data_IF_249772643663
#
_entry.id   IF_249772643663
#
_cell.length_a   1.000
_cell.length_b   1.000
_cell.length_c   1.000
_cell.angle_alpha   90.00
_cell.angle_beta   90.00
_cell.angle_gamma   90.00
#
_symmetry.space_group_name_H-M   'P 1'
#
loop_
_entity.id
_entity.type
_entity.pdbx_description
1 polymer ?
#
# COMPACT_ATOMS: atom_id res chain seq x y z
N UNK A 1 -8.01 12.47 -17.65
CA UNK A 1 -6.74 13.17 -17.99
C UNK A 1 -5.87 11.56 -16.76
N UNK A 2 -4.65 11.51 -17.81
CA UNK A 2 -3.67 10.50 -17.03
C UNK A 2 -2.72 11.88 -16.14
N UNK A 3 -3.04 11.44 -14.91
CA UNK A 3 -1.84 12.10 -14.33
C UNK A 3 -0.47 12.06 -14.49
N UNK A 4 0.07 13.22 -14.39
CA UNK A 4 1.88 13.28 -14.67
C UNK A 4 2.53 12.53 -13.65
N UNK A 5 3.64 11.25 -14.04
CA UNK A 5 4.30 10.87 -13.53
C UNK A 5 4.69 11.33 -12.36
N UNK A 6 4.86 10.66 -11.23
CA UNK A 6 5.04 11.31 -9.70
C UNK A 6 6.58 10.56 -9.36
N UNK A 7 7.43 11.57 -8.93
CA UNK A 7 8.86 10.52 -8.46
C UNK A 7 9.48 11.42 -7.10
N UNK A 8 9.76 10.74 -6.46
CA UNK A 8 10.59 11.63 -5.00
C UNK A 8 10.03 11.06 -3.57
N UNK A 9 10.90 11.86 -2.58
CA UNK A 9 11.12 10.85 -1.28
C UNK A 9 9.89 10.45 -0.53
N UNK A 10 10.07 9.32 0.27
CA UNK A 10 8.91 9.14 1.22
C UNK A 10 9.61 9.65 2.60
N UNK A 11 8.56 10.36 3.01
CA UNK A 11 8.93 10.77 4.49
C UNK A 11 9.27 12.19 4.98
N UNK A 12 8.70 12.83 6.16
CA UNK A 12 9.30 14.48 5.93
C UNK A 12 10.48 14.61 6.47
N UNK A 13 11.55 14.00 6.93
CA UNK A 13 12.50 14.18 7.04
C UNK A 13 13.48 14.57 5.71
N UNK A 14 13.16 14.15 4.57
CA UNK A 14 13.23 14.41 3.00
C UNK A 14 13.23 16.34 2.85
N UNK A 15 12.43 16.57 3.30
CA UNK A 15 12.03 18.21 3.22
C UNK A 15 12.87 18.95 3.55
N UNK A 16 14.26 18.40 4.84
CA UNK A 16 15.23 19.26 4.82
C UNK A 16 16.43 19.37 3.69
N UNK A 17 16.13 18.81 2.57
CA UNK A 17 16.32 18.69 1.49
C UNK A 17 15.64 19.29 0.53
N UNK A 18 14.48 19.99 0.49
CA UNK A 18 13.27 20.12 -0.20
C UNK A 18 13.59 21.56 -1.27
N UNK A 19 14.64 22.07 -1.07
CA UNK A 19 15.40 23.16 -2.24
C UNK A 19 15.80 22.18 -3.28
N UNK A 20 16.68 20.90 -3.11
CA UNK A 20 17.20 20.68 -3.91
C UNK A 20 16.64 19.31 -4.93
N UNK A 21 15.07 18.71 -4.51
CA UNK A 21 14.34 17.84 -4.55
C UNK A 21 14.40 17.80 -5.82
N UNK A 22 13.68 18.96 -6.49
CA UNK A 22 13.36 19.68 -7.92
C UNK A 22 15.18 19.21 -9.17
N UNK A 23 15.92 19.84 -8.10
CA UNK A 23 17.20 19.50 -9.01
C UNK A 23 17.54 18.42 -9.11
N UNK A 24 16.99 17.49 -8.64
CA UNK A 24 17.03 16.01 -8.88
C UNK A 24 15.87 15.51 -9.55
N UNK A 25 14.96 16.35 -9.93
CA UNK A 25 14.42 15.08 -10.77
C UNK A 25 12.62 15.27 -9.72
N UNK A 26 12.99 15.06 -8.61
CA UNK A 26 11.78 15.09 -7.89
C UNK A 26 10.62 15.53 -8.11
N UNK A 27 9.29 15.38 -8.23
CA UNK A 27 8.01 16.42 -8.45
C UNK A 27 7.26 16.15 -7.78
N UNK A 28 7.42 15.45 -6.33
CA UNK A 28 5.66 14.87 -5.24
C UNK A 28 7.02 14.45 -4.14
N UNK A 29 6.51 14.20 -2.92
CA UNK A 29 7.09 13.60 -1.44
C UNK A 29 5.63 13.14 -1.11
N UNK A 30 5.79 11.90 -0.14
CA UNK A 30 4.65 10.97 0.59
C UNK A 30 5.41 11.37 1.71
N UNK A 31 3.71 11.64 2.81
CA UNK A 31 3.87 11.92 4.04
C UNK A 31 3.10 10.33 4.99
N UNK A 32 3.38 10.24 5.97
CA UNK A 32 2.92 9.77 7.01
C UNK A 32 1.04 9.74 7.45
N UNK A 33 0.70 11.40 7.14
CA UNK A 33 -0.05 11.97 7.71
C UNK A 33 -0.75 13.43 7.35
N UNK A 34 -1.63 13.84 7.45
CA UNK A 34 -1.77 15.24 6.88
C UNK A 34 -0.43 16.22 7.79
N UNK A 35 0.35 16.96 7.21
CA UNK A 35 1.13 17.85 8.33
C UNK A 35 1.34 19.06 7.60
N UNK A 36 0.88 20.21 8.62
CA UNK A 36 0.95 21.44 7.76
C UNK A 36 1.96 21.93 7.15
N UNK A 37 3.11 21.16 8.17
CA UNK A 37 4.50 21.93 7.51
C UNK A 37 5.11 21.37 6.45
N UNK A 38 4.64 19.87 6.10
CA UNK A 38 5.04 19.32 4.79
C UNK A 38 4.50 19.92 3.93
N UNK A 39 3.08 19.96 4.04
CA UNK A 39 2.62 20.70 2.54
C UNK A 39 2.94 21.99 2.85
N UNK A 40 3.16 22.79 3.50
CA UNK A 40 3.53 24.17 3.03
C UNK A 40 5.48 24.24 2.91
N UNK A 41 5.76 23.58 2.64
CA UNK A 41 6.84 23.27 2.34
C UNK A 41 7.25 22.80 0.51
N UNK A 42 6.25 21.77 0.61
CA UNK A 42 5.88 21.27 -0.59
C UNK A 42 5.78 22.14 -1.74
N UNK A 43 4.46 23.37 -1.03
CA UNK A 43 4.19 24.42 -1.91
C UNK A 43 4.87 25.70 -1.83
N UNK A 44 6.17 25.60 -1.39
CA UNK A 44 6.93 26.59 -1.18
C UNK A 44 8.02 26.12 -2.45
N UNK A 45 8.57 24.87 -2.69
CA UNK A 45 9.28 24.39 -3.68
C UNK A 45 8.54 23.81 -4.82
N UNK A 46 7.49 23.53 -5.31
CA UNK A 46 6.53 23.46 -6.40
C UNK A 46 6.17 21.84 -6.54
N UNK A 47 6.51 21.22 -5.45
CA UNK A 47 6.26 19.56 -5.11
C UNK A 47 4.98 19.09 -5.27
N UNK A 48 4.47 18.32 -5.20
CA UNK A 48 3.32 17.74 -5.19
C UNK A 48 3.04 17.07 -4.10
N UNK A 49 1.97 17.36 -3.03
CA UNK A 49 2.08 16.74 -1.17
C UNK A 49 1.50 15.75 -1.76
N UNK A 50 1.74 14.75 -1.21
CA UNK A 50 0.77 13.28 -1.29
C UNK A 50 1.00 12.69 0.32
N UNK A 51 -0.33 11.91 0.41
CA UNK A 51 -0.48 11.42 2.07
C UNK A 51 -0.33 9.80 1.88
N UNK A 52 0.01 9.19 2.20
CA UNK A 52 -0.21 7.52 2.66
C UNK A 52 -1.37 8.04 4.00
N UNK A 53 -2.35 6.93 3.60
CA UNK A 53 -3.39 7.25 4.37
C UNK A 53 -3.68 5.78 5.27
N UNK A 54 -3.75 5.73 6.43
CA UNK A 54 -3.26 4.88 7.17
C UNK A 54 -4.69 3.88 7.08
N UNK A 55 -5.74 2.79 6.66
CA UNK A 55 -6.64 2.28 6.30
C UNK A 55 -7.55 1.71 7.27
N UNK A 56 -6.59 0.78 7.67
CA UNK A 56 -6.95 -0.66 8.59
C UNK A 56 -5.95 -1.10 9.50
N UNK A 57 -5.15 0.12 10.36
CA UNK A 57 -4.48 0.14 11.14
C UNK A 57 -4.75 0.67 12.02
N UNK A 58 -4.92 0.50 13.13
CA UNK A 58 -5.02 0.38 14.78
C UNK A 58 -3.92 0.26 15.49
N UNK A 59 -3.75 1.11 17.41
CA UNK A 59 -3.20 0.99 18.11
C UNK A 59 -4.02 -0.50 18.50
N UNK A 60 -2.98 -1.94 18.74
CA UNK A 60 -4.20 -2.92 19.80
C UNK A 60 -3.75 -2.73 20.79
N UNK A 61 -2.64 -2.09 21.44
CA UNK A 61 -2.83 -2.06 23.24
C UNK A 61 -3.81 -1.48 23.31
N UNK A 62 -4.33 -0.53 22.64
CA UNK A 62 -5.37 0.70 23.11
C UNK A 62 -6.76 0.19 22.95
N UNK A 63 -7.05 -0.92 21.96
CA UNK A 63 -8.11 -1.20 20.60
C UNK A 63 -8.06 -2.58 20.71
N UNK A 64 -8.42 -3.05 21.67
CA UNK A 64 -8.00 -5.05 21.40
C UNK A 64 -8.81 -5.76 20.23
N UNK A 65 -10.26 -4.88 20.21
CA UNK A 65 -10.86 -5.64 20.37
C UNK A 65 -11.22 -5.26 18.33
N UNK A 66 -10.41 -4.79 17.95
CA UNK A 66 -10.12 -4.62 16.95
C UNK A 66 -9.23 -5.56 16.09
N UNK A 67 -8.60 -6.54 16.74
CA UNK A 67 -7.82 -7.58 16.65
C UNK A 67 -8.02 -8.62 15.59
N UNK A 68 -7.89 -9.27 14.54
CA UNK A 68 -8.40 -10.07 13.61
C UNK A 68 -8.31 -11.69 14.92
N UNK A 69 -9.20 -12.68 14.73
CA UNK A 69 -9.03 -13.74 14.91
C UNK A 69 -8.39 -15.07 13.94
N UNK A 70 -7.39 -15.92 14.35
CA UNK A 70 -7.05 -16.65 13.29
C UNK A 70 -8.12 -18.16 13.59
N UNK A 71 -7.73 -19.05 12.73
CA UNK A 71 -8.24 -20.01 12.35
C UNK A 71 -8.33 -21.07 14.14
N UNK A 72 -7.40 -20.59 14.66
CA UNK A 72 -6.99 -21.36 16.28
C UNK A 72 -8.08 -20.66 17.70
N UNK A 73 -8.81 -19.22 16.58
CA UNK A 73 -9.63 -19.19 17.62
C UNK A 73 -9.08 -18.10 18.31
N UNK A 74 -8.01 -17.51 18.38
CA UNK A 74 -7.03 -16.49 18.86
C UNK A 74 -6.83 -15.20 18.41
N UNK A 75 -6.33 -13.83 19.41
CA UNK A 75 -6.23 -12.86 18.38
C UNK A 75 -4.70 -12.93 17.82
N UNK A 76 -4.65 -12.82 16.45
CA UNK A 76 -3.51 -12.77 15.58
C UNK A 76 -2.22 -11.95 15.99
N UNK A 77 -1.54 -11.86 16.01
CA UNK A 77 -0.39 -10.93 16.44
C UNK A 77 1.17 -10.75 15.76
N UNK A 78 1.86 -10.12 15.21
CA UNK A 78 3.28 -10.20 14.14
C UNK A 78 4.28 -9.57 15.47
N UNK A 79 4.37 -9.98 16.49
CA UNK A 79 5.06 -9.06 17.66
C UNK A 79 4.62 -7.50 17.87
N UNK A 80 5.41 -6.60 18.05
CA UNK A 80 4.80 -5.30 18.19
C UNK A 80 4.47 -4.69 17.01
N UNK A 81 4.28 -5.63 15.85
CA UNK A 81 3.70 -4.83 14.65
C UNK A 81 2.25 -5.40 14.27
N UNK A 82 1.55 -4.39 13.97
CA UNK A 82 -0.02 -4.65 14.05
C UNK A 82 -0.75 -4.32 12.53
N UNK A 83 -1.08 -5.16 12.02
CA UNK A 83 -1.35 -5.08 10.66
C UNK A 83 -2.23 -5.76 10.07
N UNK A 84 -3.82 -5.12 9.92
CA UNK A 84 -5.23 -5.36 9.28
C UNK A 84 -5.68 -4.99 10.90
N UNK A 85 -7.27 -4.43 10.70
CA UNK A 85 -8.35 -4.59 11.76
C UNK A 85 -9.36 -5.51 11.27
N UNK A 86 -9.83 -6.30 12.22
CA UNK A 86 -10.94 -6.87 11.62
C UNK A 86 -11.80 -6.18 11.19
N UNK A 87 -12.42 -6.27 9.99
CA UNK A 87 -13.41 -5.40 9.12
C UNK A 87 -14.56 -5.79 9.14
N UNK A 88 -14.96 -6.34 10.43
CA UNK A 88 -16.80 -6.07 11.43
C UNK A 88 -16.52 -5.26 12.17
N UNK A 89 -15.63 -4.11 12.41
CA UNK A 89 -15.68 -3.26 13.28
C UNK A 89 -16.17 -2.26 12.63
N UNK A 90 -17.42 -1.85 12.73
CA UNK A 90 -17.79 -0.77 11.59
C UNK A 90 -17.53 0.39 12.68
N UNK A 91 -17.77 0.66 13.67
CA UNK A 91 -17.13 1.81 14.34
C UNK A 91 -15.88 2.60 13.80
N UNK A 92 -15.33 1.77 14.26
CA UNK A 92 -13.81 2.03 13.53
C UNK A 92 -13.69 2.34 11.95
N UNK A 93 -14.48 1.52 11.13
CA UNK A 93 -13.76 1.94 9.87
C UNK A 93 -14.54 2.94 9.10
N UNK A 94 -15.65 3.48 9.92
CA UNK A 94 -16.53 4.72 9.99
C UNK A 94 -15.72 6.00 10.51
N UNK A 95 -14.67 6.17 11.81
CA UNK A 95 -14.07 6.98 12.07
C UNK A 95 -13.01 7.14 10.93
N UNK A 96 -12.20 5.76 10.50
CA UNK A 96 -11.52 6.10 9.54
C UNK A 96 -12.43 6.93 7.82
N UNK A 97 -13.58 6.57 7.78
CA UNK A 97 -13.90 7.19 6.08
C UNK A 97 -13.71 8.92 6.97
N UNK A 98 -14.63 9.39 8.56
CA UNK A 98 -14.94 10.29 8.80
C UNK A 98 -13.19 10.96 8.69
N UNK A 99 -12.00 10.88 9.00
CA UNK A 99 -10.62 11.15 9.10
C UNK A 99 -10.01 11.57 7.88
N UNK A 100 -10.44 10.63 6.93
CA UNK A 100 -10.05 10.83 5.56
C UNK A 100 -11.18 12.11 4.80
N UNK A 101 -12.28 11.99 5.28
CA UNK A 101 -13.15 13.73 4.46
C UNK A 101 -12.75 14.44 4.95
N UNK A 102 -12.45 14.92 6.61
CA UNK A 102 -11.52 16.13 7.03
C UNK A 102 -10.11 15.87 6.39
N UNK A 103 -9.34 15.44 6.30
CA UNK A 103 -7.93 15.38 5.87
C UNK A 103 -7.82 15.69 4.50
N UNK A 104 -8.90 15.35 3.73
CA UNK A 104 -8.61 15.57 1.94
C UNK A 104 -9.30 17.22 1.86
N UNK A 105 -10.53 17.54 2.60
CA UNK A 105 -10.84 18.63 2.65
C UNK A 105 -9.90 19.86 3.31
N UNK A 106 -9.13 19.68 4.18
CA UNK A 106 -8.65 20.06 4.75
C UNK A 106 -7.20 20.97 4.00
N UNK A 107 -6.51 19.64 3.20
CA UNK A 107 -5.30 19.68 2.76
C UNK A 107 -5.02 19.32 1.34
N UNK A 108 -6.35 19.13 0.75
CA UNK A 108 -6.34 18.94 -0.96
C UNK A 108 -4.97 18.52 -1.45
N UNK A 109 -4.74 17.08 -0.60
CA UNK A 109 -2.88 16.63 -1.50
C UNK A 109 -3.63 16.54 -2.99
N UNK A 110 -2.29 16.24 -3.75
CA UNK A 110 -2.44 15.95 -4.84
C UNK A 110 -2.64 14.51 -5.40
N UNK A 111 -2.47 13.64 -4.00
CA UNK A 111 -2.71 12.18 -3.73
C UNK A 111 -2.86 11.53 -2.65
N UNK A 112 -3.78 10.95 -2.68
CA UNK A 112 -3.59 9.82 -1.32
C UNK A 112 -3.21 8.21 -2.01
N UNK A 113 -2.48 7.63 -0.91
CA UNK A 113 -1.82 6.31 -0.89
C UNK A 113 -2.63 5.37 -0.11
N UNK A 114 -3.81 4.94 -0.04
CA UNK A 114 -4.50 3.71 0.59
C UNK A 114 -3.12 2.64 1.65
N UNK A 115 -2.64 3.07 2.86
CA UNK A 115 -2.23 2.12 3.13
C UNK A 115 -2.94 1.03 4.05
N UNK A 116 -1.87 0.31 4.30
CA UNK A 116 -2.97 -1.06 5.43
C UNK A 116 -4.13 -1.46 4.88
N UNK A 117 -4.26 -1.34 3.27
CA UNK A 117 -5.85 -1.89 2.46
C UNK A 117 -5.72 -3.40 2.47
N UNK A 118 -5.34 -4.35 3.77
CA UNK A 118 -5.28 -5.49 3.45
C UNK A 118 -6.24 -6.40 5.01
N UNK A 119 -6.08 -7.52 4.69
CA UNK A 119 -5.98 -8.29 6.11
C UNK A 119 -5.41 -8.48 6.82
N UNK A 120 -4.63 -8.92 8.13
CA UNK A 120 -3.87 -9.59 9.06
C UNK A 120 -2.94 -10.14 8.52
N UNK A 121 -1.41 -9.47 8.18
CA UNK A 121 -0.27 -9.98 7.78
C UNK A 121 0.47 -8.90 7.42
N UNK A 122 1.90 -10.05 7.63
CA UNK A 122 3.12 -9.10 7.91
C UNK A 122 4.28 -9.86 6.78
N UNK A 123 4.97 -8.99 5.80
CA UNK A 123 5.44 -9.51 4.61
C UNK A 123 6.91 -8.87 4.79
N UNK A 124 7.39 -7.82 5.54
CA UNK A 124 8.54 -7.05 5.41
C UNK A 124 9.54 -8.27 6.21
N UNK A 125 9.24 -9.27 6.14
CA UNK A 125 10.80 -10.32 6.45
C UNK A 125 11.08 -11.61 5.62
N UNK A 126 12.01 -11.78 5.78
CA UNK A 126 12.40 -12.80 4.92
C UNK A 126 11.71 -14.39 5.21
N UNK A 127 11.12 -14.45 5.91
CA UNK A 127 9.84 -15.60 6.79
C UNK A 127 9.03 -15.57 7.25
N UNK A 128 7.89 -15.15 6.30
CA UNK A 128 6.63 -14.61 6.83
C UNK A 128 5.47 -15.34 7.73
N UNK A 129 5.38 -15.18 8.61
CA UNK A 129 4.31 -15.52 9.43
C UNK A 129 3.05 -15.70 8.68
N UNK A 130 2.31 -16.35 8.35
CA UNK A 130 0.91 -16.33 7.55
C UNK A 130 -0.04 -17.34 7.93
N UNK A 131 -0.66 -16.27 8.69
CA UNK A 131 -1.64 -16.83 9.66
C UNK A 131 -3.68 -16.21 8.79
N UNK A 132 -4.23 -16.70 8.28
CA UNK A 132 -5.81 -16.99 8.04
C UNK A 132 -6.30 -15.87 8.81
N UNK A 133 -7.33 -15.29 8.33
CA UNK A 133 -7.84 -14.25 9.38
C UNK A 133 -9.11 -13.99 8.10
N UNK A 134 -10.14 -13.55 8.89
CA UNK A 134 -10.21 -12.91 10.82
C UNK A 134 -11.70 -14.19 10.51
N UNK A 135 -11.42 -14.77 11.43
CA UNK A 135 -12.47 -15.95 11.87
C UNK A 135 -13.85 -15.82 12.88
N UNK A 136 -13.76 -14.56 13.88
CA UNK A 136 -14.44 -13.99 14.71
C UNK A 136 -15.83 -14.62 13.84
N UNK A 137 -17.04 -14.38 14.56
CA UNK A 137 -18.45 -14.83 14.73
C UNK A 137 -19.11 -13.88 13.46
N UNK A 138 -18.85 -12.28 13.92
CA UNK A 138 -19.55 -11.73 12.28
C UNK A 138 -18.71 -12.01 10.96
N UNK A 139 -17.41 -12.11 10.87
CA UNK A 139 -16.61 -12.42 9.73
C UNK A 139 -17.41 -13.57 9.26
N UNK A 140 -17.09 -14.87 9.68
CA UNK A 140 -17.95 -16.14 9.49
C UNK A 140 -19.16 -15.50 9.00
N UNK A 141 -20.37 -15.33 9.40
CA UNK A 141 -21.55 -14.92 9.35
C UNK A 141 -21.61 -14.04 7.85
N UNK A 142 -21.08 -13.01 7.77
CA UNK A 142 -20.85 -12.06 6.58
C UNK A 142 -20.33 -13.11 5.64
N UNK A 143 -19.65 -14.07 6.00
CA UNK A 143 -19.28 -14.88 4.46
C UNK A 143 -20.31 -15.90 4.31
N UNK A 144 -20.75 -16.72 5.24
CA UNK A 144 -22.19 -17.56 5.05
C UNK A 144 -23.35 -16.66 4.33
N UNK A 145 -23.48 -15.69 4.26
CA UNK A 145 -24.53 -14.72 4.55
C UNK A 145 -24.23 -14.13 2.68
N UNK A 146 -23.45 -14.00 2.39
CA UNK A 146 -22.89 -13.21 1.23
C UNK A 146 -22.87 -14.40 0.09
N UNK A 147 -22.36 -15.64 0.47
CA UNK A 147 -21.93 -17.09 -0.42
C UNK A 147 -22.74 -17.94 -0.51
N UNK A 148 -23.94 -17.68 0.11
CA UNK A 148 -24.60 -19.01 0.47
C UNK A 148 -24.04 -20.27 1.05
N UNK A 149 -22.58 -20.46 1.55
CA UNK A 149 -21.85 -21.33 2.18
C UNK A 149 -22.45 -21.97 3.21
N UNK A 150 -22.70 -22.51 3.72
CA UNK A 150 -23.14 -23.61 4.96
C UNK A 150 -21.70 -23.77 5.90
N UNK A 151 -21.16 -23.13 6.40
CA UNK A 151 -19.71 -23.51 7.56
C UNK A 151 -20.18 -23.10 8.52
N UNK A 152 -19.56 -23.69 9.89
CA UNK A 152 -19.91 -23.20 11.30
C UNK A 152 -18.37 -23.05 11.96
N UNK A 153 -17.00 -23.52 11.39
CA UNK A 153 -16.07 -23.42 11.74
C UNK A 153 -14.98 -23.56 10.93
N UNK A 154 -13.44 -22.87 11.36
CA UNK A 154 -12.88 -22.32 10.32
C UNK A 154 -11.83 -23.40 9.52
N UNK A 155 -11.98 -24.71 10.23
CA UNK A 155 -11.69 -25.81 9.61
C UNK A 155 -12.31 -26.28 8.50
N UNK A 156 -13.90 -26.40 8.42
CA UNK A 156 -14.61 -26.59 7.50
C UNK A 156 -14.34 -25.55 6.13
N UNK A 157 -14.27 -24.03 6.96
CA UNK A 157 -13.81 -23.21 5.62
C UNK A 157 -12.81 -23.09 4.68
N UNK A 158 -11.59 -23.39 5.37
CA UNK A 158 -10.13 -23.65 5.40
C UNK A 158 -10.08 -25.03 4.33
N UNK A 159 -10.80 -26.15 4.37
CA UNK A 159 -10.99 -27.41 3.91
C UNK A 159 -11.56 -27.48 2.10
N UNK A 160 -12.70 -26.64 2.99
CA UNK A 160 -13.92 -27.11 1.18
C UNK A 160 -13.96 -25.60 1.19
N UNK A 161 -13.99 -24.62 1.56
CA UNK A 161 -14.18 -23.34 0.86
C UNK A 161 -13.24 -22.57 0.98
N UNK A 162 -12.02 -22.49 0.56
CA UNK A 162 -10.60 -21.60 1.22
C UNK A 162 -10.85 -20.75 -0.35
N UNK A 163 -11.24 -20.95 -0.92
CA UNK A 163 -11.60 -19.90 -2.67
C UNK A 163 -11.91 -19.41 -2.47
N UNK A 164 -13.69 -19.31 -1.87
CA UNK A 164 -14.82 -18.57 -1.77
C UNK A 164 -14.18 -17.70 -0.48
N UNK A 165 -13.63 -17.97 0.43
CA UNK A 165 -13.13 -17.29 1.46
C UNK A 165 -12.32 -16.47 1.01
N UNK A 166 -11.20 -16.86 0.53
CA UNK A 166 -10.42 -15.86 -0.04
C UNK A 166 -10.71 -14.76 -1.13
N UNK A 167 -12.14 -15.17 -1.66
CA UNK A 167 -12.77 -14.13 -2.76
C UNK A 167 -13.64 -13.23 -1.48
N UNK A 168 -14.09 -13.67 -1.13
CA UNK A 168 -14.86 -12.87 -0.06
C UNK A 168 -13.92 -11.78 0.57
N UNK A 169 -12.92 -12.54 1.43
CA UNK A 169 -12.24 -11.09 1.82
C UNK A 169 -11.41 -10.46 0.71
N UNK A 170 -11.40 -10.55 -0.16
CA UNK A 170 -10.71 -9.26 -1.64
C UNK A 170 -11.58 -8.71 -1.54
N UNK A 171 -13.16 -9.26 -1.86
CA UNK A 171 -14.57 -8.43 -2.33
C UNK A 171 -14.60 -7.25 -0.96
N UNK A 172 -14.59 -7.80 0.13
CA UNK A 172 -14.62 -6.76 1.62
C UNK A 172 -13.25 -5.76 1.19
N UNK A 173 -12.07 -5.86 0.76
CA UNK A 173 -11.14 -5.01 0.77
C UNK A 173 -11.29 -4.22 -0.40
N UNK A 174 -11.86 -4.50 -1.24
CA UNK A 174 -12.25 -3.48 -2.84
C UNK A 174 -13.36 -2.74 -2.28
N UNK A 175 -14.35 -3.04 -1.72
CA UNK A 175 -15.74 -2.46 -1.16
C UNK A 175 -15.53 -1.31 -0.59
N UNK A 176 -13.86 -1.39 0.41
CA UNK A 176 -13.29 -0.35 1.19
C UNK A 176 -13.06 0.57 0.16
N UNK A 177 -11.81 0.32 -0.23
CA UNK A 177 -11.31 0.66 -1.73
C UNK A 177 -12.08 1.81 -2.09
N UNK A 178 -13.33 1.42 -2.62
CA UNK A 178 -14.11 1.67 -3.29
C UNK A 178 -14.59 3.05 -3.02
N UNK A 179 -14.83 2.67 -1.68
CA UNK A 179 -16.01 3.55 -0.74
C UNK A 179 -14.95 5.05 -0.56
N UNK A 180 -13.77 4.43 -0.20
CA UNK A 180 -12.32 5.69 -0.07
C UNK A 180 -12.22 6.15 -1.33
N UNK A 181 -11.92 6.31 -2.44
CA UNK A 181 -11.59 6.13 -3.61
C UNK A 181 -12.97 7.19 -4.36
N UNK A 182 -14.26 6.95 -3.45
CA UNK A 182 -15.23 7.57 -3.86
C UNK A 182 -15.40 8.61 -2.87
N UNK A 183 -14.87 8.88 -1.74
CA UNK A 183 -14.75 9.99 -1.17
C UNK A 183 -13.63 11.17 -1.34
N UNK A 184 -12.62 10.19 -1.68
CA UNK A 184 -11.55 11.36 -2.54
C UNK A 184 -12.04 12.15 -3.53
N UNK A 185 -12.50 11.13 -4.60
CA UNK A 185 -12.87 12.04 -5.75
C UNK A 185 -13.51 12.94 -6.36
N UNK A 186 -15.07 12.72 -5.08
CA UNK A 186 -15.86 13.46 -5.01
C UNK A 186 -15.72 14.82 -4.31
N UNK A 187 -14.24 15.06 -3.78
CA UNK A 187 -14.03 16.19 -2.71
C UNK A 187 -12.88 16.74 -3.64
N UNK A 188 -12.28 16.08 -4.37
CA UNK A 188 -10.98 16.45 -5.03
C UNK A 188 -10.96 15.63 -6.50
N UNK A 189 -11.75 16.26 -7.52
CA UNK A 189 -11.76 14.93 -8.80
C UNK A 189 -10.29 14.59 -9.64
N UNK A 190 -9.32 15.58 -9.16
CA UNK A 190 -8.01 15.43 -9.89
C UNK A 190 -6.87 14.60 -8.88
N UNK A 191 -7.32 14.66 -7.83
CA UNK A 191 -6.69 13.65 -6.60
C UNK A 191 -5.76 12.15 -7.18
N UNK A 192 -4.86 12.10 -7.33
CA UNK A 192 -4.66 10.23 -7.60
C UNK A 192 -4.90 9.43 -6.22
N UNK A 193 -5.72 8.12 -6.81
CA UNK A 193 -5.66 7.42 -5.45
C UNK A 193 -5.21 6.68 -5.59
N UNK A 194 -3.94 6.12 -4.98
CA UNK A 194 -2.95 5.08 -4.41
C UNK A 194 -3.36 3.92 -4.07
N UNK A 195 -2.79 3.00 -4.10
CA UNK A 195 -2.33 2.04 -2.92
C UNK A 195 -1.07 0.92 -2.73
N UNK A 196 -1.03 1.20 -1.51
CA UNK A 196 0.33 0.45 -1.37
C UNK A 196 0.05 -1.13 -1.07
N UNK A 197 0.62 -1.97 -1.85
CA UNK A 197 0.96 -3.33 -1.74
C UNK A 197 1.83 -4.12 -1.46
N UNK A 198 1.34 -5.74 -1.12
CA UNK A 198 2.16 -6.64 -0.82
C UNK A 198 2.99 -6.90 -2.14
N UNK A 199 4.70 -6.85 -2.20
CA UNK A 199 5.52 -7.02 -3.40
C UNK A 199 5.84 -8.49 -3.93
N UNK A 200 4.81 -9.65 -3.85
CA UNK A 200 4.72 -10.72 -3.98
C UNK A 200 4.07 -11.00 -5.21
N UNK A 201 4.19 -11.85 -5.91
CA UNK A 201 3.35 -12.57 -7.39
C UNK A 201 2.28 -12.84 -6.92
N UNK A 202 1.07 -13.17 -7.49
CA UNK A 202 0.06 -13.78 -6.87
C UNK A 202 0.20 -15.36 -6.63
N UNK A 203 1.22 -16.01 -7.27
CA UNK A 203 1.19 -17.41 -6.50
C UNK A 203 2.13 -17.55 -5.88
N UNK A 204 2.67 -16.92 -5.47
CA UNK A 204 4.10 -17.07 -3.98
C UNK A 204 3.10 -17.41 -2.94
N UNK A 205 4.36 -17.61 -1.86
CA UNK A 205 3.50 -18.48 -0.67
C UNK A 205 2.43 -19.52 -0.71
N UNK A 206 1.72 -19.47 -1.76
CA UNK A 206 0.52 -20.26 -1.71
C UNK A 206 -0.65 -19.33 -2.23
N UNK A 207 -0.11 -18.52 -3.16
CA UNK A 207 -1.05 -17.18 -3.34
C UNK A 207 -1.77 -16.56 -2.16
N UNK A 208 -0.60 -16.40 -1.39
CA UNK A 208 -0.81 -15.47 -0.19
C UNK A 208 -1.33 -14.09 -0.24
N UNK A 209 -0.93 -13.33 -1.45
CA UNK A 209 -1.54 -12.40 -2.06
C UNK A 209 -3.35 -11.89 -1.49
N UNK A 210 -3.50 -12.85 -2.10
CA UNK A 210 -5.37 -12.99 -2.17
C UNK A 210 -5.67 -13.72 -0.98
N UNK A 211 -5.05 -14.84 -0.54
CA UNK A 211 -5.72 -15.55 0.23
C UNK A 211 -5.02 -15.46 2.13
N UNK A 212 -3.83 -14.58 2.18
CA UNK A 212 -3.65 -14.13 3.52
C UNK A 212 -4.19 -12.30 3.48
N UNK A 213 -3.25 -11.61 2.39
CA UNK A 213 -3.94 -10.20 2.70
C UNK A 213 -4.93 -9.71 1.79
N UNK A 214 -5.97 -10.49 0.95
CA UNK A 214 -6.33 -10.34 0.50
C UNK A 214 -6.64 -8.92 -0.55
N UNK A 215 -5.37 -9.14 -1.20
CA UNK A 215 -5.07 -7.55 -2.17
C UNK A 215 -5.73 -8.80 -3.29
N UNK A 216 -6.28 -8.26 -4.56
CA UNK A 216 -6.65 -8.75 -5.46
C UNK A 216 -6.70 -7.43 -6.38
N UNK A 217 -5.64 -7.28 -7.44
CA UNK A 217 -5.53 -5.93 -8.27
C UNK A 217 -6.61 -6.37 -9.17
N UNK A 218 -7.33 -7.18 -9.79
CA UNK A 218 -8.73 -6.76 -10.36
C UNK A 218 -9.65 -6.11 -10.10
N UNK A 219 -10.04 -6.68 -8.49
CA UNK A 219 -10.91 -6.33 -8.12
C UNK A 219 -10.53 -5.15 -7.26
N UNK A 220 -9.11 -4.37 -7.61
CA UNK A 220 -9.01 -3.16 -6.54
C UNK A 220 -9.10 -2.44 -7.59
N UNK A 221 -8.91 -2.45 -8.78
CA UNK A 221 -8.73 -1.49 -9.91
C UNK A 221 -9.73 -0.59 -10.40
N UNK A 222 -11.37 -0.94 -10.04
CA UNK A 222 -11.95 0.05 -10.91
C UNK A 222 -11.75 1.53 -9.20
N UNK A 223 -11.02 1.25 -8.15
CA UNK A 223 -10.88 2.03 -7.06
C UNK A 223 -9.62 2.93 -7.33
N UNK A 224 -8.64 2.31 -8.04
CA UNK A 224 -7.28 2.53 -7.43
C UNK A 224 -6.45 2.75 -8.83
N UNK A 225 -5.91 4.33 -8.99
CA UNK A 225 -5.46 4.34 -10.08
C UNK A 225 -3.92 4.48 -10.41
N UNK A 226 -3.16 3.53 -9.31
CA UNK A 226 -1.64 3.76 -9.56
C UNK A 226 -1.47 2.48 -7.61
N UNK A 227 -0.88 1.24 -8.30
CA UNK A 227 -0.50 0.25 -7.32
C UNK A 227 1.10 0.62 -7.43
N UNK A 228 1.26 0.98 -6.06
CA UNK A 228 2.61 0.56 -5.41
C UNK A 228 2.57 -0.48 -4.49
N UNK A 229 2.96 -1.51 -5.05
CA UNK A 229 4.30 -2.57 -4.67
C UNK A 229 5.53 -2.09 -3.30
N UNK A 230 5.52 -2.22 -2.30
CA UNK A 230 6.35 -2.17 -1.40
C UNK A 230 7.74 -3.06 -1.40
N UNK A 231 9.15 -2.16 -2.05
CA UNK A 231 10.11 -3.09 -2.48
C UNK A 231 11.01 -3.07 -1.36
N UNK A 232 10.83 -3.63 -0.50
CA UNK A 232 12.02 -3.43 0.44
C UNK A 232 13.24 -4.49 0.75
N UNK A 233 13.97 -4.96 -0.16
CA UNK A 233 14.60 -6.00 -0.90
C UNK A 233 15.47 -6.68 0.56
N UNK A 234 16.37 -5.43 1.31
CA UNK A 234 16.81 -5.83 2.50
C UNK A 234 15.74 -6.14 3.59
N UNK A 235 14.58 -5.68 3.87
CA UNK A 235 13.97 -6.34 4.91
C UNK A 235 13.05 -7.49 4.79
N UNK A 236 12.91 -7.74 3.44
CA UNK A 236 12.57 -9.13 2.84
C UNK A 236 12.83 -10.21 2.57
N UNK A 237 14.17 -9.82 2.77
CA UNK A 237 15.30 -11.23 2.09
C UNK A 237 15.39 -11.08 0.46
N UNK A 238 15.02 -10.08 -0.58
CA UNK A 238 15.11 -10.03 -1.63
C UNK A 238 16.07 -9.17 -2.37
N UNK A 239 16.83 -9.98 -3.20
CA UNK A 239 17.99 -9.34 -4.19
C UNK A 239 17.29 -7.90 -4.72
N UNK A 240 18.48 -7.07 -4.66
CA UNK A 240 18.33 -6.04 -5.06
C UNK A 240 17.50 -5.70 -6.63
N UNK A 241 17.60 -6.66 -7.06
CA UNK A 241 17.15 -7.17 -8.78
C UNK A 241 15.34 -6.68 -8.65
N UNK A 242 14.94 -7.21 -7.24
CA UNK A 242 13.67 -7.56 -7.20
C UNK A 242 12.27 -6.68 -7.56
N UNK A 243 12.42 -5.18 -7.92
CA UNK A 243 11.98 -4.31 -8.02
C UNK A 243 11.54 -4.25 -9.67
N UNK A 244 13.08 -4.97 -10.40
CA UNK A 244 13.02 -5.16 -12.09
C UNK A 244 11.90 -6.56 -12.22
N UNK A 245 12.42 -7.21 -11.20
CA UNK A 245 11.98 -8.99 -11.55
C UNK A 245 10.02 -8.52 -11.27
N UNK A 246 10.00 -8.03 -10.30
CA UNK A 246 8.45 -7.16 -10.05
C UNK A 246 7.82 -6.57 -11.74
N UNK A 247 8.44 -5.83 -11.87
CA UNK A 247 7.68 -4.52 -13.07
C UNK A 247 7.87 -5.55 -14.29
N UNK A 248 8.43 -6.56 -14.89
CA UNK A 248 8.64 -7.50 -15.93
C UNK A 248 7.38 -8.05 -15.74
N UNK A 249 6.79 -8.87 -14.29
CA UNK A 249 6.09 -9.60 -14.26
C UNK A 249 4.60 -9.22 -14.34
N UNK A 250 4.38 -7.81 -13.65
CA UNK A 250 3.25 -7.13 -13.58
C UNK A 250 2.45 -7.06 -14.43
N UNK A 251 2.70 -7.12 -15.93
CA UNK A 251 1.50 -6.92 -16.92
C UNK A 251 1.08 -8.13 -16.98
N UNK A 252 1.17 -9.20 -16.36
CA UNK A 252 0.18 -10.82 -16.32
C UNK A 252 -0.93 -10.70 -15.54
N UNK A 253 -1.18 -9.29 -14.51
CA UNK A 253 -1.89 -9.50 -13.46
C UNK A 253 -2.52 -8.41 -13.42
N UNK A 254 -1.50 -7.23 -13.27
CA UNK A 254 -1.84 -5.70 -13.28
C UNK A 254 -3.17 -5.16 -14.40
N UNK A 255 -4.30 -4.93 -14.31
CA UNK A 255 -5.00 -4.39 -15.50
C UNK A 255 -3.95 -3.52 -16.37
N UNK A 256 -4.51 -3.63 -17.64
CA UNK A 256 -3.48 -2.30 -18.66
C UNK A 256 -3.71 -1.02 -18.72
N UNK A 257 -5.32 -0.80 -18.04
CA UNK A 257 -5.61 0.28 -17.42
C UNK A 257 -5.04 0.91 -16.37
N UNK A 258 -4.12 0.45 -15.50
CA UNK A 258 -4.05 0.45 -14.02
C UNK A 258 -2.23 1.15 -14.29
N UNK A 259 -1.92 1.70 -13.22
CA UNK A 259 -0.71 2.11 -13.25
C UNK A 259 0.05 1.42 -11.94
N UNK A 260 1.54 1.22 -12.37
CA UNK A 260 2.59 0.57 -11.40
C UNK A 260 3.55 1.55 -11.14
N UNK A 261 3.61 1.88 -9.79
CA UNK A 261 4.45 3.04 -9.35
C UNK A 261 5.12 2.20 -7.98
N UNK A 262 6.74 1.70 -8.10
CA UNK A 262 7.46 1.07 -7.02
C UNK A 262 7.93 1.90 -5.68
N UNK A 263 7.47 2.02 -4.48
CA UNK A 263 8.22 2.55 -3.57
C UNK A 263 9.82 1.28 -3.28
N UNK A 264 10.52 2.23 -3.83
CA UNK A 264 11.96 1.03 -2.99
C UNK A 264 12.34 1.85 -1.35
N UNK A 265 13.34 1.28 -0.58
CA UNK A 265 13.90 1.34 0.40
C UNK A 265 15.14 2.00 -0.06
N UNK A 266 15.58 3.34 0.49
CA UNK A 266 16.48 3.70 0.73
C UNK A 266 18.08 2.65 1.14
N UNK A 267 17.92 1.50 2.50
CA UNK A 267 18.60 0.68 2.92
C UNK A 267 19.18 -0.05 1.41
N UNK A 268 18.68 -0.57 0.88
CA UNK A 268 19.04 -1.31 -0.32
C UNK A 268 19.96 -0.75 -1.44
N UNK A 269 20.18 0.63 -1.31
CA UNK A 269 21.51 1.41 -1.81
C UNK A 269 20.73 1.69 -3.33
N UNK A 270 21.78 2.17 -3.91
CA UNK A 270 21.72 2.49 -5.34
C UNK A 270 21.27 2.09 -6.15
N UNK A 271 22.54 0.54 -6.02
CA UNK A 271 22.19 -0.14 -7.21
C UNK A 271 20.69 -0.87 -7.02
N UNK A 272 19.85 -1.00 -6.21
CA UNK A 272 18.63 -1.73 -5.96
C UNK A 272 17.60 -0.16 -7.16
N UNK A 273 17.29 1.06 -6.89
CA UNK A 273 17.30 2.05 -7.39
C UNK A 273 17.70 1.85 -9.04
N UNK A 274 18.83 1.61 -9.57
CA UNK A 274 19.56 1.47 -10.65
C UNK A 274 18.74 0.82 -11.78
N UNK A 275 19.38 -0.71 -11.02
CA UNK A 275 18.25 -1.90 -11.55
C UNK A 275 16.80 -1.73 -12.13
N UNK A 276 16.16 -1.00 -10.64
CA UNK A 276 14.87 -1.24 -11.15
C UNK A 276 14.62 -0.01 -12.22
N UNK A 277 15.35 0.91 -12.81
CA UNK A 277 15.22 2.33 -13.70
C UNK A 277 15.36 1.80 -14.50
N UNK A 278 16.23 0.44 -15.03
CA UNK A 278 16.62 -0.40 -16.02
C UNK A 278 15.69 -1.32 -16.56
N UNK A 279 14.46 -1.81 -15.92
CA UNK A 279 12.80 -1.88 -16.28
C UNK A 279 12.40 -1.19 -16.86
N UNK A 280 12.49 0.39 -16.92
CA UNK A 280 11.49 1.06 -17.14
C UNK A 280 11.60 0.95 -19.09
N UNK A 281 10.50 1.38 -19.99
CA UNK A 281 9.10 1.78 -19.11
C UNK A 281 8.26 1.81 -18.33
N UNK A 282 8.08 0.50 -17.80
CA UNK A 282 7.15 -0.09 -17.01
C UNK A 282 6.84 0.66 -15.94
N UNK A 283 7.43 1.11 -15.13
CA UNK A 283 6.79 1.87 -14.02
C UNK A 283 6.29 3.29 -13.97
N UNK A 284 5.15 3.65 -13.55
CA UNK A 284 4.86 5.05 -13.94
C UNK A 284 5.50 6.63 -13.35
N UNK A 285 6.17 5.86 -11.76
CA UNK A 285 6.98 6.75 -11.12
C UNK A 285 7.43 5.81 -10.62
N UNK A 286 8.23 6.84 -9.03
CA UNK A 286 9.13 6.51 -7.88
C UNK A 286 8.93 6.83 -6.80
N UNK A 287 8.54 5.98 -5.75
CA UNK A 287 8.74 7.01 -4.46
C UNK A 287 10.14 6.04 -3.98
N UNK A 288 11.03 6.96 -3.05
CA UNK A 288 12.20 6.15 -2.16
C UNK A 288 11.72 6.11 -0.46
N UNK A 289 11.55 4.88 0.16
CA UNK A 289 11.42 5.33 1.07
C UNK A 289 12.76 5.63 2.15
N UNK A 290 12.74 6.01 3.47
CA UNK A 290 13.77 6.96 4.11
C UNK A 290 14.65 7.71 3.18
N UNK A 291 13.85 8.83 1.81
CA UNK A 291 13.95 9.80 0.91
C UNK A 291 15.26 10.57 1.54
N UNK A 292 14.91 10.83 3.10
CA UNK A 292 16.36 11.74 3.25
C UNK A 292 17.74 11.38 3.47
N UNK A 293 17.71 9.68 3.39
CA UNK A 293 18.98 9.25 3.55
C UNK A 293 19.63 9.81 2.10
N UNK A 294 18.40 9.39 0.33
CA UNK A 294 18.61 9.32 -0.44
C UNK A 294 19.63 10.88 -0.96
N UNK A 295 18.82 11.97 -0.42
CA UNK A 295 19.09 13.62 -0.99
C UNK A 295 20.05 14.11 0.04
N UNK A 296 20.54 13.35 1.33
CA UNK A 296 21.97 13.48 1.91
C UNK A 296 22.95 13.28 1.88
N UNK A 297 22.92 12.33 0.02
CA UNK A 297 24.05 11.80 -0.64
C UNK A 297 24.03 12.25 -1.90
N UNK A 298 25.15 13.15 -2.17
CA UNK A 298 25.09 13.55 -3.69
C UNK A 298 25.10 12.48 -4.45
N UNK A 299 26.07 11.45 -4.37
CA UNK A 299 25.93 10.48 -5.28
C UNK A 299 25.24 9.65 -5.32
N UNK A 300 24.07 9.33 -4.15
CA UNK A 300 23.07 8.96 -4.07
C UNK A 300 21.67 9.34 -4.80
N UNK A 301 21.47 10.61 -5.04
CA UNK A 301 20.68 11.94 -5.40
C UNK A 301 20.82 11.70 -6.81
N UNK A 302 21.99 11.62 -7.25
CA UNK A 302 22.33 11.62 -9.09
C UNK A 302 21.72 10.15 -9.44
N UNK A 303 22.00 8.70 -8.93
CA UNK A 303 21.24 8.05 -8.79
C UNK A 303 19.58 8.11 -9.27
N UNK A 304 19.37 8.63 -8.26
CA UNK A 304 17.83 9.02 -8.47
C UNK A 304 17.36 10.03 -9.58
N UNK A 305 18.54 10.42 -9.90
CA UNK A 305 18.33 11.91 -10.98
C UNK A 305 18.02 11.01 -12.06
N UNK A 306 18.79 10.19 -12.13
CA UNK A 306 19.50 9.28 -13.61
C UNK A 306 17.97 8.06 -13.97
N UNK A 307 17.69 7.67 -13.19
CA UNK A 307 16.63 6.79 -12.82
C UNK A 307 14.96 7.80 -13.27
N UNK A 308 15.02 8.68 -12.70
CA UNK A 308 14.00 9.52 -13.38
C UNK A 308 13.99 10.39 -14.38
N UNK A 309 15.16 10.29 -15.00
CA UNK A 309 15.55 10.86 -16.39
C UNK A 309 14.78 9.37 -16.98
N UNK A 310 15.48 8.39 -16.77
CA UNK A 310 15.01 6.80 -17.93
C UNK A 310 13.49 6.78 -17.59
N UNK A 311 12.69 7.13 -16.39
CA UNK A 311 11.35 6.68 -16.78
C UNK A 311 10.44 7.76 -16.94
N UNK A 312 10.59 9.25 -17.27
CA UNK A 312 10.17 10.43 -17.91
C UNK A 312 10.17 10.04 -19.16
#
# INVERSE_FOLDING_TARGET
MIPPRLFGPYGTAALAHAADLAAYGANAAWFHMFDDRAFEACARHGIAACVEFKTFRADFETNPELIPIGADGRPIRFGALVQGVCLSQHEFLDQVEADLRAGVAAYRPAGIWLDYLTYAGWFEQPDPDLQESCFCRACVAAFCEQTGVAADTPAEILADHAASWAGHKCARVAAYAARYAQIIREALPGCVVGAYMCPWLPDEHGGALRRIFAQDYSLLAPAIDVFTPLIYGTKSGRPTSWGRTFLEHAPAFVPQNRKVQLILDALDGPGSLAETAAASPASWGLQVYDGARVFADSAFARVFQDAVARMS
#
